data_IF_742070937941
#
_entry.id   IF_742070937941
#
_cell.length_a   1.000
_cell.length_b   1.000
_cell.length_c   1.000
_cell.angle_alpha   90.00
_cell.angle_beta   90.00
_cell.angle_gamma   90.00
#
_symmetry.space_group_name_H-M   'P 1'
#
loop_
_entity.id
_entity.type
_entity.pdbx_description
1 polymer ?
#
# COMPACT_ATOMS: atom_id res chain seq x y z
N UNK A 1 6.44 -21.13 -1.49
CA UNK A 1 5.96 -19.79 -2.13
C UNK A 1 4.66 -19.35 -2.49
N UNK A 2 3.61 -18.84 -1.50
CA UNK A 2 1.83 -18.37 -1.82
C UNK A 2 2.26 -17.41 -2.77
N UNK A 3 1.66 -18.34 -3.92
CA UNK A 3 1.79 -17.97 -4.98
C UNK A 3 0.59 -16.95 -4.84
N UNK A 4 0.24 -15.56 -4.91
CA UNK A 4 -0.82 -15.00 -4.62
C UNK A 4 -1.30 -14.55 -6.85
N UNK A 5 -2.84 -14.32 -6.47
CA UNK A 5 -3.10 -14.21 -8.35
C UNK A 5 -2.61 -12.74 -8.31
N UNK A 6 -2.70 -12.75 -9.57
CA UNK A 6 -2.37 -11.42 -10.04
C UNK A 6 -3.15 -10.53 -9.77
N UNK A 7 -2.44 -9.18 -9.55
CA UNK A 7 -3.39 -8.04 -8.85
C UNK A 7 -4.46 -7.71 -9.71
N UNK A 8 -5.49 -7.65 -9.32
CA UNK A 8 -6.90 -7.14 -9.91
C UNK A 8 -6.64 -5.81 -10.84
N UNK A 9 -5.67 -4.59 -9.60
CA UNK A 9 -5.21 -3.22 -9.75
C UNK A 9 -4.02 -3.28 -9.22
N UNK A 10 -3.13 -2.08 -9.62
CA UNK A 10 -1.99 -1.95 -9.33
C UNK A 10 -1.60 -0.31 -9.55
N UNK A 11 -0.90 0.17 -8.55
CA UNK A 11 -0.47 1.83 -9.02
C UNK A 11 0.54 2.26 -7.83
N UNK A 12 1.32 2.99 -8.45
CA UNK A 12 2.78 2.91 -7.54
C UNK A 12 3.46 4.41 -7.61
N UNK A 13 3.63 4.97 -6.17
CA UNK A 13 4.61 6.09 -5.91
C UNK A 13 6.36 5.73 -5.80
N UNK A 14 7.17 6.63 -6.52
CA UNK A 14 8.50 6.79 -6.72
C UNK A 14 8.27 7.98 -5.77
N UNK A 15 9.31 7.71 -4.73
CA UNK A 15 9.70 8.92 -3.37
C UNK A 15 11.20 8.71 -3.77
N UNK A 16 12.05 9.35 -4.44
CA UNK A 16 13.16 9.33 -3.90
C UNK A 16 13.79 7.75 -4.13
N UNK A 17 14.36 7.27 -2.73
CA UNK A 17 15.27 5.86 -2.65
C UNK A 17 13.82 4.88 -2.36
N UNK A 18 12.64 5.27 -1.95
CA UNK A 18 11.41 4.96 -1.40
C UNK A 18 10.03 4.42 -3.09
N UNK A 19 9.53 3.26 -2.83
CA UNK A 19 8.55 3.06 -4.06
C UNK A 19 7.73 2.33 -2.67
N UNK A 20 6.52 2.87 -3.28
CA UNK A 20 4.87 2.70 -2.72
C UNK A 20 4.09 1.71 -3.51
N UNK A 21 4.06 0.84 -3.61
CA UNK A 21 2.90 0.12 -4.54
C UNK A 21 2.29 -0.55 -3.91
N UNK A 22 0.74 -0.07 -4.62
CA UNK A 22 -0.61 -0.49 -4.00
C UNK A 22 -1.26 -1.20 -5.35
N UNK A 23 -1.63 -2.59 -4.28
CA UNK A 23 -2.33 -3.68 -5.53
C UNK A 23 -3.43 -3.83 -4.76
N UNK A 24 -4.14 -4.01 -5.11
CA UNK A 24 -5.67 -4.75 -5.09
C UNK A 24 -5.80 -6.91 -5.92
N UNK A 25 -5.88 -7.17 -4.48
CA UNK A 25 -5.43 -8.57 -4.84
C UNK A 25 -6.47 -9.73 -4.41
N UNK A 26 -6.93 -10.07 -5.37
CA UNK A 26 -7.94 -11.66 -4.57
C UNK A 26 -7.42 -12.21 -3.44
N UNK A 27 -7.62 -12.41 -2.67
CA UNK A 27 -7.52 -13.94 -1.19
C UNK A 27 -8.23 -15.27 -2.07
N UNK A 28 -7.65 -16.13 -1.02
CA UNK A 28 -8.27 -17.63 -1.08
C UNK A 28 -9.59 -17.87 -1.29
N UNK A 29 -10.72 -16.45 -0.91
CA UNK A 29 -11.79 -16.84 -0.63
C UNK A 29 -12.65 -15.81 -1.73
N UNK A 30 -12.02 -15.50 -2.94
CA UNK A 30 -12.25 -14.55 -3.65
C UNK A 30 -12.25 -12.69 -3.54
N UNK A 31 -12.22 -12.74 -2.37
CA UNK A 31 -12.49 -11.20 -1.98
C UNK A 31 -11.65 -10.53 -2.13
N UNK A 32 -11.53 -9.29 -2.47
CA UNK A 32 -10.17 -8.00 -2.71
C UNK A 32 -9.75 -8.04 -1.30
N UNK A 33 -8.38 -7.76 -1.85
CA UNK A 33 -7.55 -7.03 -0.27
C UNK A 33 -6.32 -6.17 -0.83
N UNK A 34 -6.16 -4.94 -0.24
CA UNK A 34 -5.42 -3.76 -0.77
C UNK A 34 -3.98 -4.31 -0.03
N UNK A 35 -3.00 -4.28 -1.09
CA UNK A 35 -1.58 -4.83 -0.37
C UNK A 35 -0.34 -3.46 -1.02
N UNK A 36 -0.07 -2.78 0.11
CA UNK A 36 0.34 -1.89 -0.13
C UNK A 36 2.27 -2.67 0.03
N UNK A 37 3.28 -1.91 -0.90
CA UNK A 37 4.33 -2.80 -0.63
C UNK A 37 5.45 -1.16 -0.01
N UNK A 38 5.97 -1.14 0.81
CA UNK A 38 7.18 -0.11 0.59
C UNK A 38 8.37 -0.60 0.44
N UNK A 39 9.10 -0.67 -0.92
CA UNK A 39 10.11 -0.83 -1.05
C UNK A 39 11.22 0.49 -0.80
N UNK A 40 12.51 0.42 -0.35
CA UNK A 40 13.45 1.02 0.04
C UNK A 40 14.17 0.55 -0.32
N UNK A 41 15.74 1.50 -0.81
CA UNK A 41 16.71 1.01 -1.30
C UNK A 41 17.80 2.07 -0.19
N UNK A 42 18.18 1.37 0.34
CA UNK A 42 19.65 1.70 1.63
C UNK A 42 21.32 1.00 0.68
N UNK A 43 21.40 1.91 0.26
CA UNK A 43 22.45 1.41 -0.53
C UNK A 43 22.58 0.28 -1.17
N UNK A 44 23.36 -0.94 -1.20
CA UNK A 44 23.07 -2.15 -2.19
C UNK A 44 21.94 -2.90 -1.57
N UNK A 45 21.09 -2.54 -0.44
CA UNK A 45 20.57 -3.86 0.46
C UNK A 45 19.21 -3.12 -0.36
N UNK A 46 17.86 -4.08 -0.78
CA UNK A 46 16.33 -2.89 -0.54
C UNK A 46 15.78 -4.34 0.42
N UNK A 47 15.25 -2.96 1.10
CA UNK A 47 14.67 -3.59 2.20
C UNK A 47 12.79 -3.70 1.58
N UNK A 48 11.76 -4.28 1.90
CA UNK A 48 10.92 -4.65 1.18
C UNK A 48 9.74 -4.69 2.81
N UNK A 49 8.98 -3.61 3.07
CA UNK A 49 8.09 -3.93 4.08
C UNK A 49 6.10 -3.96 3.19
N UNK A 50 5.58 -4.42 3.89
CA UNK A 50 4.40 -5.02 3.40
C UNK A 50 3.25 -4.67 4.14
N UNK A 51 2.04 -4.56 4.10
CA UNK A 51 1.11 -3.92 5.04
C UNK A 51 -0.34 -4.77 4.22
N UNK A 52 -1.04 -5.44 4.50
CA UNK A 52 -2.21 -5.78 4.03
C UNK A 52 -3.56 -5.61 4.87
N UNK A 53 -4.22 -4.59 3.88
CA UNK A 53 -5.65 -4.06 4.11
C UNK A 53 -6.83 -4.98 3.94
N UNK A 54 -7.59 -5.61 4.65
CA UNK A 54 -8.91 -6.95 3.87
C UNK A 54 -9.79 -5.33 3.64
N UNK A 55 -11.21 -5.95 3.07
CA UNK A 55 -12.73 -5.39 3.00
C UNK A 55 -13.36 -4.73 3.95
N UNK A 56 -13.02 -5.26 5.14
CA UNK A 56 -13.87 -4.97 6.23
C UNK A 56 -13.36 -3.73 7.24
N UNK A 57 -11.64 -3.73 6.57
CA UNK A 57 -10.98 -2.77 7.01
C UNK A 57 -10.61 -1.56 6.36
N UNK A 58 -10.87 -1.52 5.37
CA UNK A 58 -10.94 -0.70 3.83
C UNK A 58 -11.00 0.48 4.47
N UNK A 59 -12.77 1.01 4.97
CA UNK A 59 -13.14 1.91 4.80
C UNK A 59 -12.37 2.71 5.86
N UNK A 60 -12.07 2.20 7.52
CA UNK A 60 -11.73 2.60 8.29
C UNK A 60 -10.37 3.78 8.29
N UNK A 61 -9.39 2.34 7.54
CA UNK A 61 -7.85 2.63 7.12
C UNK A 61 -8.00 3.91 5.64
N UNK A 62 -8.90 4.10 4.85
CA UNK A 62 -9.07 5.27 3.95
C UNK A 62 -9.21 5.98 4.72
N UNK A 63 -10.27 6.72 5.77
CA UNK A 63 -10.82 7.88 6.84
C UNK A 63 -9.43 8.23 6.87
N UNK A 64 -8.73 7.58 8.01
CA UNK A 64 -7.69 7.65 8.70
C UNK A 64 -6.44 8.33 8.01
N UNK A 65 -6.35 7.93 6.46
CA UNK A 65 -5.27 8.02 5.20
C UNK A 65 -5.81 9.84 4.93
N UNK A 66 -7.00 9.74 4.52
CA UNK A 66 -7.22 10.87 4.26
C UNK A 66 -7.31 12.32 5.47
N UNK A 67 -7.38 11.99 6.42
CA UNK A 67 -7.34 12.53 7.76
C UNK A 67 -6.24 12.70 7.75
N UNK A 68 -5.13 12.05 7.78
CA UNK A 68 -3.83 12.21 7.91
C UNK A 68 -3.24 13.32 7.31
N UNK A 69 -3.78 12.80 5.85
CA UNK A 69 -2.94 13.56 5.12
C UNK A 69 -3.23 15.39 4.56
N UNK A 70 -4.88 15.08 4.74
CA UNK A 70 -5.05 16.80 4.96
C UNK A 70 -4.78 17.57 5.98
N UNK A 71 -4.49 17.00 7.09
CA UNK A 71 -3.39 17.67 8.52
C UNK A 71 -2.16 17.97 7.73
N UNK A 72 -1.92 16.88 7.06
CA UNK A 72 -0.48 17.44 6.59
C UNK A 72 -0.13 19.06 5.37
N UNK A 73 -1.52 18.40 4.73
CA UNK A 73 -1.78 19.64 3.54
C UNK A 73 -1.82 21.10 4.46
N UNK A 74 -2.80 21.11 5.44
CA UNK A 74 -2.86 21.99 6.22
C UNK A 74 -1.57 22.84 6.48
N UNK A 75 -1.00 22.08 7.57
CA UNK A 75 0.52 22.25 7.72
C UNK A 75 1.57 22.97 6.73
N UNK A 76 1.70 22.65 5.61
CA UNK A 76 2.82 22.16 5.17
C UNK A 76 2.16 23.86 3.55
N UNK A 77 1.23 24.42 4.07
CA UNK A 77 0.52 26.07 3.55
C UNK A 77 1.71 27.01 4.46
#
# INVERSE_FOLDING_TARGET
MQEFAPALFSTRVSAGRRTYFFDVKSAKNDKPFLKITQSEINGEEKKKSYLNIFENEVSGFRQAVEEAVGFMEEKAK
#
